data_IF_840270842290
#
_entry.id   IF_840270842290
#
_cell.length_a   1.000
_cell.length_b   1.000
_cell.length_c   1.000
_cell.angle_alpha   90.00
_cell.angle_beta   90.00
_cell.angle_gamma   90.00
#
_symmetry.space_group_name_H-M   'P 1'
#
loop_
_entity.id
_entity.type
_entity.pdbx_description
1 polymer ?
#
# COMPACT_ATOMS: atom_id res chain seq x y z
N UNK A 1 46.48 -36.98 11.22
CA UNK A 1 46.01 -36.52 11.52
C UNK A 1 45.52 -35.26 9.75
N UNK A 2 46.48 -34.93 8.96
CA UNK A 2 46.63 -33.83 8.27
C UNK A 2 45.26 -34.37 6.79
N UNK A 3 44.77 -35.38 7.24
CA UNK A 3 44.06 -34.78 5.85
C UNK A 3 42.51 -34.67 6.01
N UNK A 4 42.07 -34.40 7.11
CA UNK A 4 40.71 -34.50 7.52
C UNK A 4 40.18 -33.15 7.46
N UNK A 5 41.23 -32.10 7.49
CA UNK A 5 41.50 -30.72 7.22
C UNK A 5 41.41 -30.08 5.75
N UNK A 6 42.03 -30.69 5.20
CA UNK A 6 41.91 -30.64 3.62
C UNK A 6 40.99 -30.52 2.77
N UNK A 7 40.35 -31.31 3.42
CA UNK A 7 38.66 -31.88 2.50
C UNK A 7 37.62 -31.00 3.42
N UNK A 8 37.80 -30.50 4.47
CA UNK A 8 36.65 -29.67 5.02
C UNK A 8 37.11 -28.00 4.76
N UNK A 9 38.22 -27.74 4.30
CA UNK A 9 38.87 -26.06 4.21
C UNK A 9 38.42 -26.35 2.26
N UNK A 10 38.54 -27.70 1.47
CA UNK A 10 38.48 -26.88 0.23
C UNK A 10 36.20 -27.59 -0.01
N UNK A 11 35.82 -28.18 1.06
CA UNK A 11 34.43 -28.02 0.83
C UNK A 11 33.44 -26.91 1.32
N UNK A 12 34.11 -25.88 2.75
CA UNK A 12 33.89 -24.94 2.41
C UNK A 12 34.22 -23.57 1.85
N UNK A 13 35.34 -23.85 0.73
CA UNK A 13 35.39 -22.96 0.09
C UNK A 13 34.37 -23.34 -1.24
N UNK A 14 34.09 -24.28 -1.53
CA UNK A 14 33.30 -24.66 -2.63
C UNK A 14 31.66 -24.21 -2.36
N UNK A 15 31.60 -24.73 -0.89
CA UNK A 15 30.35 -24.06 -0.56
C UNK A 15 30.51 -22.49 -0.41
N UNK A 16 31.17 -21.78 -0.28
CA UNK A 16 31.17 -20.09 -0.19
C UNK A 16 30.97 -19.26 -1.48
N UNK A 17 32.04 -20.23 -2.37
CA UNK A 17 31.73 -19.97 -3.75
C UNK A 17 30.23 -19.97 -5.24
N UNK A 18 29.73 -20.95 -4.06
CA UNK A 18 28.81 -21.38 -4.94
C UNK A 18 27.56 -20.29 -4.24
N UNK A 19 27.62 -20.00 -2.80
CA UNK A 19 26.42 -19.15 -2.62
C UNK A 19 27.25 -17.64 -2.94
N UNK A 20 28.19 -17.32 -3.16
CA UNK A 20 28.45 -16.05 -3.60
C UNK A 20 27.75 -15.83 -5.34
N UNK A 21 28.31 -17.21 -5.93
CA UNK A 21 27.68 -17.07 -7.60
C UNK A 21 25.89 -17.23 -7.60
N UNK A 22 25.59 -17.56 -6.46
CA UNK A 22 23.85 -17.70 -6.59
C UNK A 22 23.62 -16.47 -6.36
N UNK A 23 24.10 -15.66 -5.27
CA UNK A 23 23.76 -14.31 -4.88
C UNK A 23 23.64 -13.03 -5.53
N UNK A 24 24.99 -13.27 -6.81
CA UNK A 24 25.64 -12.07 -7.49
C UNK A 24 24.27 -12.60 -9.00
N UNK A 25 23.80 -14.03 -9.28
CA UNK A 25 22.84 -14.04 -9.99
C UNK A 25 21.27 -13.53 -9.60
N UNK A 26 21.24 -14.13 -8.48
CA UNK A 26 19.71 -13.55 -8.10
C UNK A 26 19.81 -11.89 -7.82
N UNK A 27 20.70 -11.19 -7.64
CA UNK A 27 20.70 -9.88 -7.72
C UNK A 27 20.68 -9.24 -8.87
N UNK A 28 21.30 -10.00 -9.87
CA UNK A 28 21.32 -9.08 -11.07
C UNK A 28 19.72 -9.52 -11.79
N UNK A 29 19.15 -10.42 -11.73
CA UNK A 29 17.45 -11.39 -11.95
C UNK A 29 16.60 -10.33 -11.02
N UNK A 30 16.81 -9.89 -10.08
CA UNK A 30 16.05 -8.85 -9.05
C UNK A 30 16.51 -7.48 -10.12
N UNK A 31 17.52 -6.61 -10.24
CA UNK A 31 17.74 -5.87 -10.89
C UNK A 31 17.24 -5.73 -12.27
N UNK A 32 17.20 -6.87 -12.98
CA UNK A 32 16.39 -6.41 -14.44
C UNK A 32 15.41 -6.40 -14.16
N UNK A 33 14.78 -7.05 -13.16
CA UNK A 33 12.64 -6.62 -13.04
C UNK A 33 12.44 -5.56 -12.46
N UNK A 34 13.78 -5.28 -11.55
CA UNK A 34 13.50 -3.91 -10.89
C UNK A 34 13.58 -2.70 -12.15
N UNK A 35 14.62 -3.02 -13.08
CA UNK A 35 14.38 -1.88 -14.07
C UNK A 35 13.25 -2.08 -15.11
N UNK A 36 12.94 -3.49 -15.26
CA UNK A 36 11.50 -4.01 -16.36
C UNK A 36 10.26 -2.96 -15.71
N UNK A 37 10.60 -3.29 -14.32
CA UNK A 37 9.11 -2.25 -13.96
C UNK A 37 8.93 -1.20 -13.33
N UNK A 38 10.16 -0.22 -13.58
CA UNK A 38 10.38 1.23 -13.70
C UNK A 38 9.98 1.67 -14.96
N UNK A 39 10.64 1.11 -16.10
CA UNK A 39 10.13 1.30 -17.53
C UNK A 39 8.60 1.05 -17.80
N UNK A 40 8.20 -0.14 -16.76
CA UNK A 40 6.63 -0.28 -17.19
C UNK A 40 6.03 0.98 -16.55
N UNK A 41 6.23 1.50 -15.40
CA UNK A 41 5.50 2.65 -14.95
C UNK A 41 5.83 4.02 -15.48
N UNK A 42 6.95 4.59 -15.78
CA UNK A 42 7.30 5.55 -16.56
C UNK A 42 6.90 5.37 -18.19
N UNK A 43 6.55 4.46 -18.90
CA UNK A 43 6.54 4.60 -20.41
C UNK A 43 5.05 3.76 -20.20
N UNK A 44 4.47 2.87 -19.58
CA UNK A 44 2.89 2.72 -20.03
C UNK A 44 1.89 2.95 -19.21
N UNK A 45 2.07 3.47 -18.12
CA UNK A 45 1.23 4.05 -17.28
C UNK A 45 0.90 5.43 -17.79
N UNK A 46 1.39 6.47 -18.21
CA UNK A 46 0.64 7.85 -18.70
C UNK A 46 -0.17 7.18 -20.60
N UNK A 47 0.10 5.94 -20.95
CA UNK A 47 -0.58 5.44 -21.92
C UNK A 47 -1.98 5.29 -22.01
N UNK A 48 -1.86 4.13 -20.61
CA UNK A 48 -3.16 3.68 -20.13
C UNK A 48 -3.91 4.57 -19.55
N UNK A 49 -3.74 5.44 -18.41
CA UNK A 49 -3.88 6.69 -18.35
C UNK A 49 -4.83 7.93 -19.20
N UNK A 50 -4.12 8.96 -20.36
CA UNK A 50 -4.31 9.28 -21.61
C UNK A 50 -5.89 8.75 -22.05
N UNK A 51 -5.34 6.79 -22.54
CA UNK A 51 -6.17 5.95 -22.92
C UNK A 51 -7.58 6.30 -22.33
N UNK A 52 -7.94 5.94 -20.64
CA UNK A 52 -8.99 6.05 -20.13
C UNK A 52 -9.23 7.63 -19.90
N UNK A 53 -8.76 8.64 -20.29
CA UNK A 53 -9.38 10.02 -19.76
C UNK A 53 -10.29 10.40 -21.68
N UNK A 54 -9.58 9.80 -22.55
CA UNK A 54 -10.59 9.53 -24.03
C UNK A 54 -11.29 9.26 -24.13
N UNK A 55 -11.33 7.83 -23.32
CA UNK A 55 -12.44 7.02 -23.00
C UNK A 55 -13.90 7.83 -22.18
N UNK A 56 -13.62 8.58 -21.47
CA UNK A 56 -14.47 9.48 -20.68
C UNK A 56 -14.73 10.55 -21.38
N UNK A 57 -13.91 11.28 -22.30
CA UNK A 57 -14.13 11.91 -23.12
C UNK A 57 -15.10 11.27 -24.17
N UNK A 58 -15.25 10.83 -24.71
CA UNK A 58 -15.94 9.81 -25.88
C UNK A 58 -17.04 9.04 -24.93
N UNK A 59 -17.02 8.98 -23.77
CA UNK A 59 -18.52 8.39 -23.11
C UNK A 59 -19.27 9.78 -23.13
N UNK A 60 -18.70 10.80 -22.52
CA UNK A 60 -19.52 12.07 -22.83
C UNK A 60 -20.36 12.90 -23.68
N UNK A 61 -19.77 12.24 -24.87
CA UNK A 61 -20.10 12.95 -26.46
C UNK A 61 -21.19 11.76 -26.54
N UNK A 62 -20.86 10.50 -26.99
CA UNK A 62 -21.67 9.29 -27.51
C UNK A 62 -23.28 8.71 -26.89
N UNK A 63 -23.25 9.30 -25.64
CA UNK A 63 -24.41 8.96 -25.40
C UNK A 63 -24.15 7.36 -24.30
N UNK A 64 -23.96 7.25 -23.32
CA UNK A 64 -24.57 6.03 -22.49
C UNK A 64 -24.23 4.72 -23.38
N UNK A 65 -23.40 4.05 -24.12
CA UNK A 65 -23.30 2.96 -24.40
C UNK A 65 -22.98 2.05 -23.48
N UNK A 66 -23.67 1.65 -22.68
CA UNK A 66 -23.08 0.31 -21.98
C UNK A 66 -21.96 -0.83 -22.24
N UNK A 67 -21.20 -0.81 -23.56
CA UNK A 67 -19.85 -1.70 -23.60
C UNK A 67 -18.83 -0.53 -22.97
N UNK A 68 -18.93 0.33 -23.38
CA UNK A 68 -17.91 1.50 -23.26
C UNK A 68 -17.76 2.22 -21.82
N UNK A 69 -18.97 1.49 -20.97
CA UNK A 69 -19.04 2.00 -19.84
C UNK A 69 -18.11 0.56 -18.98
N UNK A 70 -18.74 -0.19 -19.56
CA UNK A 70 -17.93 -1.76 -19.05
C UNK A 70 -16.12 -1.40 -19.33
N UNK A 71 -15.80 -1.08 -20.26
CA UNK A 71 -14.95 -1.05 -20.78
C UNK A 71 -13.75 0.45 -19.89
N UNK A 72 -14.59 1.33 -19.46
CA UNK A 72 -14.08 2.37 -18.41
C UNK A 72 -13.37 1.72 -17.10
N UNK A 73 -14.43 0.97 -16.87
CA UNK A 73 -14.44 0.17 -15.55
C UNK A 73 -13.32 -0.86 -15.68
N UNK A 74 -13.23 -1.98 -15.70
CA UNK A 74 -12.53 -2.57 -16.13
C UNK A 74 -11.28 -1.68 -16.20
N UNK A 75 -10.68 -0.85 -16.98
CA UNK A 75 -9.63 -0.22 -17.41
C UNK A 75 -8.80 0.50 -16.26
N UNK A 76 -10.06 0.88 -15.53
CA UNK A 76 -9.96 2.03 -13.94
C UNK A 76 -9.27 0.69 -12.55
N UNK A 77 -10.09 -0.66 -12.85
CA UNK A 77 -9.85 -1.42 -12.28
C UNK A 77 -8.63 -2.52 -12.52
N UNK A 78 -8.37 -1.96 -13.59
CA UNK A 78 -6.42 -2.96 -14.27
C UNK A 78 -5.77 -1.81 -13.61
N UNK A 79 -5.80 -0.81 -13.77
CA UNK A 79 -5.34 0.32 -13.55
C UNK A 79 -4.36 0.86 -11.82
N UNK A 80 -5.62 0.47 -10.74
CA UNK A 80 -6.11 0.52 -9.74
C UNK A 80 -4.68 -1.18 -9.37
N UNK A 81 -5.17 -1.76 -9.59
CA UNK A 81 -4.89 -3.43 -9.65
C UNK A 81 -3.59 -3.18 -9.67
N UNK A 82 -3.17 -2.98 -11.29
CA UNK A 82 -1.41 -3.19 -11.08
C UNK A 82 -0.62 -2.42 -10.38
N UNK A 83 -1.47 -0.68 -10.49
CA UNK A 83 -0.03 0.49 -9.35
C UNK A 83 -0.19 0.20 -8.06
N UNK A 84 -1.15 -0.97 -6.97
CA UNK A 84 -0.63 -1.58 -5.66
C UNK A 84 0.16 -2.88 -6.48
N UNK A 85 0.01 -3.52 -7.04
CA UNK A 85 1.09 -5.05 -7.05
C UNK A 85 2.41 -4.17 -7.24
N UNK A 86 2.96 -3.35 -8.03
CA UNK A 86 3.83 -2.40 -8.65
C UNK A 86 4.63 -2.10 -8.02
N UNK A 87 4.23 -1.33 -6.69
CA UNK A 87 4.41 -0.75 -5.24
C UNK A 87 5.03 -1.77 -4.93
N UNK A 88 4.40 -3.08 -4.74
CA UNK A 88 4.67 -3.54 -3.13
C UNK A 88 6.15 -4.44 -4.18
N UNK A 89 5.96 -4.52 -5.21
CA UNK A 89 6.85 -5.08 -5.88
C UNK A 89 8.33 -4.56 -5.83
N UNK A 90 8.28 -3.04 -6.25
CA UNK A 90 9.53 -2.40 -6.01
C UNK A 90 9.63 -2.42 -4.61
N UNK A 91 9.16 -2.10 -4.26
CA UNK A 91 9.59 -2.06 -2.19
C UNK A 91 10.14 -3.16 -1.98
N UNK A 92 9.65 -4.53 -2.40
CA UNK A 92 10.09 -5.34 -1.90
C UNK A 92 11.51 -6.37 -2.68
N UNK A 93 11.42 -5.57 -3.84
CA UNK A 93 12.33 -5.80 -4.85
C UNK A 93 13.52 -5.28 -4.45
N UNK A 94 13.57 -4.26 -4.50
CA UNK A 94 14.71 -3.28 -3.74
C UNK A 94 15.01 -4.08 -2.00
N UNK A 95 14.49 -4.35 -1.14
CA UNK A 95 15.31 -5.12 -0.04
C UNK A 95 15.66 -6.53 -0.40
N UNK A 96 15.19 -7.10 -1.57
CA UNK A 96 15.67 -8.19 -1.81
C UNK A 96 17.32 -8.29 -2.84
N UNK A 97 17.13 -7.47 -3.65
CA UNK A 97 18.60 -7.03 -4.06
C UNK A 97 19.81 -6.29 -2.95
N UNK A 98 19.30 -5.54 -1.91
CA UNK A 98 19.93 -5.40 -0.89
C UNK A 98 20.91 -6.65 -0.49
N UNK A 99 19.77 -7.66 0.66
CA UNK A 99 19.96 -8.97 0.67
C UNK A 99 20.70 -9.66 -0.29
N UNK A 100 20.88 -10.14 -1.42
CA UNK A 100 21.20 -10.80 -2.62
C UNK A 100 22.70 -10.39 -2.31
N UNK A 101 22.95 -8.99 -2.97
CA UNK A 101 24.57 -8.35 -2.83
C UNK A 101 25.09 -8.32 -1.47
N UNK A 102 23.72 -8.45 -0.52
CA UNK A 102 25.08 -8.63 1.30
C UNK A 102 25.59 -10.35 0.92
N UNK A 103 24.41 -11.05 0.55
CA UNK A 103 25.24 -12.46 -0.18
C UNK A 103 26.29 -13.03 -0.54
N UNK A 104 25.94 -12.12 -1.73
CA UNK A 104 27.32 -12.10 -2.10
C UNK A 104 28.40 -11.67 -1.42
N UNK A 105 28.82 -10.14 -1.38
CA UNK A 105 30.13 -9.94 -0.60
C UNK A 105 30.54 -10.94 0.43
N UNK A 106 29.44 -10.93 1.00
CA UNK A 106 30.24 -12.20 2.03
C UNK A 106 30.51 -13.65 1.82
N UNK A 107 29.68 -14.07 0.84
CA UNK A 107 30.61 -15.38 0.32
C UNK A 107 32.06 -15.17 -0.81
N UNK A 108 32.00 -13.74 -1.69
CA UNK A 108 33.67 -13.52 -1.98
C UNK A 108 34.46 -13.10 -0.61
N UNK A 109 33.96 -12.56 0.27
CA UNK A 109 34.97 -12.15 1.34
C UNK A 109 35.65 -13.75 2.01
N UNK A 110 34.33 -14.58 2.21
CA UNK A 110 34.82 -15.85 3.09
C UNK A 110 35.58 -16.82 1.96
N UNK A 111 35.30 -16.61 0.57
CA UNK A 111 36.24 -17.49 -0.10
C UNK A 111 37.36 -16.76 -0.24
N UNK A 112 37.49 -15.39 -0.09
CA UNK A 112 38.86 -14.87 -0.07
C UNK A 112 39.94 -15.20 0.91
N UNK A 113 39.24 -15.15 1.96
CA UNK A 113 39.81 -16.01 3.33
C UNK A 113 40.51 -17.68 3.02
N UNK A 114 39.52 -17.96 2.72
CA UNK A 114 39.62 -19.45 2.78
C UNK A 114 40.89 -19.95 1.78
N UNK A 115 41.19 -18.94 0.81
CA UNK A 115 42.03 -19.13 -0.64
C UNK A 115 43.70 -18.64 0.20
N UNK A 116 43.20 -18.42 1.89
CA UNK A 116 45.28 -18.12 1.63
C UNK A 116 45.69 -19.46 1.94
N UNK A 117 46.85 -19.59 1.18
CA UNK A 117 47.41 -20.45 1.55
C UNK A 117 48.59 -20.14 3.16
N UNK A 118 48.69 -21.28 3.77
CA UNK A 118 49.62 -21.21 4.58
C UNK A 118 51.08 -21.03 4.29
N UNK A 119 51.53 -19.96 5.08
CA UNK A 119 52.91 -19.40 5.30
C UNK A 119 53.88 -20.78 4.94
N UNK A 120 54.61 -21.30 4.30
CA UNK A 120 55.75 -21.53 4.31
C UNK A 120 56.99 -21.30 4.45
N UNK A 121 57.93 -21.87 5.48
CA UNK A 121 58.84 -20.77 5.64
C UNK A 121 59.88 -20.83 4.45
N UNK A 122 60.04 -19.35 3.78
CA UNK A 122 60.53 -18.88 2.64
C UNK A 122 61.23 -17.31 2.97
N UNK A 123 62.11 -16.88 2.32
CA UNK A 123 62.52 -15.39 2.73
C UNK A 123 61.92 -14.56 2.86
N UNK A 124 62.33 -13.93 4.39
CA UNK A 124 61.72 -12.71 4.61
C UNK A 124 60.96 -11.44 3.87
N UNK A 125 59.90 -11.69 4.01
CA UNK A 125 58.59 -11.05 3.15
C UNK A 125 58.56 -9.43 3.47
N UNK A 126 58.78 -9.18 2.27
CA UNK A 126 58.62 -7.36 2.70
C UNK A 126 57.44 -7.03 3.47
N UNK A 127 57.45 -6.46 4.38
CA UNK A 127 56.07 -6.23 5.02
C UNK A 127 55.64 -4.72 4.82
N UNK A 128 56.53 -3.67 3.76
CA UNK A 128 56.41 -2.86 3.17
C UNK A 128 55.63 -2.74 1.92
N UNK A 129 55.90 -4.22 1.39
CA UNK A 129 55.26 -4.73 0.00
C UNK A 129 53.86 -4.83 0.32
N UNK A 130 53.45 -5.55 1.60
CA UNK A 130 52.19 -6.33 2.04
C UNK A 130 51.40 -5.25 2.56
N UNK A 131 51.95 -4.42 3.23
CA UNK A 131 50.91 -3.44 3.93
C UNK A 131 50.36 -2.48 2.54
N UNK A 132 51.24 -2.22 1.54
CA UNK A 132 51.22 -1.47 0.43
C UNK A 132 49.83 -2.25 -0.30
N UNK A 133 49.97 -3.78 -0.64
CA UNK A 133 48.52 -4.82 -1.23
C UNK A 133 47.61 -4.50 -0.46
N UNK A 134 47.73 -4.71 1.00
CA UNK A 134 46.90 -4.83 2.00
C UNK A 134 45.98 -3.47 1.72
N UNK A 135 46.27 -2.22 1.60
CA UNK A 135 46.11 -1.15 1.94
C UNK A 135 45.08 -1.04 0.52
N UNK A 136 46.13 -1.10 -0.46
CA UNK A 136 45.37 -0.78 -2.03
C UNK A 136 43.99 -1.96 -1.73
N UNK A 137 43.84 -3.34 -1.44
CA UNK A 137 43.04 -4.02 -1.06
C UNK A 137 41.71 -3.48 -0.25
N UNK A 138 42.08 -3.21 0.90
CA UNK A 138 41.05 -1.91 1.67
C UNK A 138 40.67 -0.55 1.33
N UNK A 139 41.28 -0.11 0.01
CA UNK A 139 40.76 1.06 -0.43
C UNK A 139 39.33 0.17 -1.55
N UNK A 140 39.99 -0.50 -2.74
CA UNK A 140 38.41 -1.24 -3.25
C UNK A 140 37.81 -1.92 -2.68
N UNK A 141 37.66 -2.19 -1.73
CA UNK A 141 36.61 -3.20 -1.11
C UNK A 141 35.60 -1.83 -1.11
N UNK A 142 36.00 -0.38 -0.31
CA UNK A 142 35.21 0.79 0.45
C UNK A 142 34.74 1.45 -0.62
N UNK A 143 35.13 1.72 -2.01
CA UNK A 143 35.10 2.04 -3.29
C UNK A 143 33.64 1.05 -3.47
N UNK A 144 33.84 -0.25 -3.28
CA UNK A 144 33.03 -0.92 -4.69
C UNK A 144 32.02 -1.29 -3.30
N UNK A 145 31.71 -1.06 -1.86
CA UNK A 145 30.86 -0.99 -0.96
C UNK A 145 30.16 0.96 -0.96
N UNK A 146 30.68 1.41 -1.17
CA UNK A 146 30.23 2.95 -1.35
C UNK A 146 29.92 3.02 -2.76
N UNK A 147 30.03 2.53 -3.70
CA UNK A 147 29.17 2.43 -5.20
C UNK A 147 27.99 1.45 -4.87
N UNK A 148 27.82 0.24 -4.71
CA UNK A 148 26.89 -0.53 -4.21
C UNK A 148 25.79 -0.09 -3.14
N UNK A 149 26.08 0.63 -2.12
CA UNK A 149 25.63 1.62 -1.33
C UNK A 149 24.76 2.88 -2.25
N UNK A 150 25.26 3.41 -2.75
CA UNK A 150 25.03 4.38 -3.36
C UNK A 150 23.58 4.19 -4.36
N UNK A 151 23.87 3.12 -5.36
CA UNK A 151 23.15 2.31 -6.29
C UNK A 151 21.39 1.94 -5.96
N UNK A 152 22.41 1.11 -4.12
CA UNK A 152 21.08 0.51 -3.48
C UNK A 152 20.13 2.17 -3.28
N UNK A 153 20.88 3.22 -2.84
CA UNK A 153 20.09 4.81 -2.31
C UNK A 153 19.80 5.13 -3.11
N UNK A 154 20.41 5.14 -4.56
CA UNK A 154 19.65 6.15 -5.57
C UNK A 154 18.16 5.41 -6.00
N UNK A 155 18.62 3.90 -6.11
CA UNK A 155 17.05 3.03 -6.20
C UNK A 155 16.18 3.55 -5.50
N UNK A 156 16.15 3.67 -4.18
CA UNK A 156 15.33 3.49 -3.01
C UNK A 156 15.15 5.31 -3.50
N UNK A 157 15.35 6.16 -3.52
CA UNK A 157 15.50 8.13 -4.14
C UNK A 157 14.31 7.83 -5.02
N UNK A 158 14.77 7.16 -6.31
CA UNK A 158 14.50 7.10 -7.22
C UNK A 158 13.01 6.52 -7.82
N UNK A 159 12.40 5.31 -6.16
CA UNK A 159 10.96 5.04 -5.94
C UNK A 159 10.22 6.66 -6.38
N UNK A 160 9.37 5.93 -7.14
CA UNK A 160 8.60 7.65 -6.83
C UNK A 160 8.27 7.56 -5.49
N UNK A 161 7.98 8.90 -4.83
CA UNK A 161 7.75 9.24 -3.61
C UNK A 161 6.29 9.60 -4.36
N UNK A 162 5.13 9.29 -3.47
CA UNK A 162 4.05 9.93 -3.79
C UNK A 162 4.04 10.99 -3.65
N UNK A 163 4.03 12.30 -4.43
CA UNK A 163 3.12 13.51 -4.22
C UNK A 163 2.08 13.34 -4.79
N UNK A 164 1.27 13.12 -3.77
CA UNK A 164 0.02 13.11 -3.62
C UNK A 164 -0.07 14.76 -4.27
N UNK A 165 -0.39 15.20 -5.07
CA UNK A 165 -1.67 15.85 -5.61
C UNK A 165 -2.31 15.93 -4.62
N UNK A 166 -2.15 17.05 -3.64
CA UNK A 166 -3.05 17.12 -3.13
C UNK A 166 -5.07 17.16 -3.57
N UNK A 167 -4.85 15.83 -4.04
CA UNK A 167 -6.51 15.80 -4.71
C UNK A 167 -7.25 16.85 -4.11
N UNK A 168 -7.92 17.25 -4.26
CA UNK A 168 -9.51 18.61 -4.43
C UNK A 168 -10.39 17.64 -3.23
N UNK A 169 -10.25 16.67 -3.03
CA UNK A 169 -11.06 15.69 -2.32
C UNK A 169 -11.56 16.68 -1.29
N UNK A 170 -12.80 16.52 -0.89
CA UNK A 170 -13.31 17.00 0.03
C UNK A 170 -12.59 16.91 1.96
N UNK A 171 -11.83 17.53 2.38
CA UNK A 171 -11.63 16.88 3.05
C UNK A 171 -12.23 16.35 4.42
N UNK A 172 -11.76 14.84 4.44
CA UNK A 172 -12.27 14.01 5.42
C UNK A 172 -12.98 14.93 6.62
N UNK A 173 -14.28 15.07 7.38
CA UNK A 173 -14.45 15.18 8.83
C UNK A 173 -13.15 15.21 10.17
N UNK A 174 -13.08 16.64 10.50
CA UNK A 174 -12.17 16.54 11.15
C UNK A 174 -12.66 15.32 12.64
N UNK A 175 -11.84 15.21 13.51
CA UNK A 175 -12.43 14.36 14.91
C UNK A 175 -13.33 14.98 15.72
N UNK A 176 -12.95 16.66 15.60
CA UNK A 176 -13.66 17.23 16.70
C UNK A 176 -15.16 17.24 15.35
N UNK A 177 -15.52 17.64 14.45
CA UNK A 177 -16.68 17.22 13.72
C UNK A 177 -17.49 16.11 14.10
N UNK A 178 -16.61 15.25 13.87
CA UNK A 178 -17.10 13.23 13.66
C UNK A 178 -17.68 13.40 15.47
N UNK A 179 -16.79 13.64 16.37
CA UNK A 179 -17.80 13.90 17.41
C UNK A 179 -18.90 14.42 17.73
N UNK A 180 -18.78 15.64 17.50
CA UNK A 180 -20.08 16.82 17.71
C UNK A 180 -21.45 16.08 16.61
N UNK A 181 -21.20 14.74 15.89
CA UNK A 181 -21.84 13.69 15.35
C UNK A 181 -22.67 12.80 15.87
N UNK A 182 -23.15 11.91 15.08
CA UNK A 182 -23.59 10.60 15.08
C UNK A 182 -23.87 9.97 14.20
N UNK A 183 -22.28 9.41 13.75
CA UNK A 183 -22.49 8.99 12.00
C UNK A 183 -23.01 7.54 11.71
N UNK A 184 -23.24 6.87 13.03
CA UNK A 184 -23.19 5.29 13.07
C UNK A 184 -23.80 4.90 14.03
N UNK A 185 -23.91 3.56 13.89
CA UNK A 185 -24.22 2.71 15.03
C UNK A 185 -22.97 2.52 16.47
N UNK A 186 -23.70 3.30 17.45
CA UNK A 186 -22.88 3.60 18.29
C UNK A 186 -21.90 4.90 18.57
N UNK A 187 -22.42 5.83 17.51
CA UNK A 187 -21.70 6.89 16.87
C UNK A 187 -20.39 6.97 16.92
N UNK A 188 -19.47 8.52 17.46
CA UNK A 188 -18.02 8.09 16.96
C UNK A 188 -17.51 6.94 17.51
N UNK A 189 -16.39 6.52 16.59
CA UNK A 189 -15.69 5.57 16.67
C UNK A 189 -16.27 4.20 17.48
N UNK A 190 -18.13 4.02 16.73
CA UNK A 190 -18.32 3.04 17.76
C UNK A 190 -18.53 2.38 18.95
N UNK A 191 -18.23 3.79 19.89
CA UNK A 191 -18.14 3.39 21.43
C UNK A 191 -19.36 3.22 21.88
N UNK A 192 -20.39 4.16 21.53
CA UNK A 192 -20.99 4.50 22.43
C UNK A 192 -21.51 5.96 23.48
N UNK A 193 -20.35 6.50 23.31
CA UNK A 193 -19.80 7.55 24.31
C UNK A 193 -20.30 8.78 23.51
N UNK A 194 -21.48 9.36 24.01
CA UNK A 194 -21.55 10.63 22.97
C UNK A 194 -20.71 11.83 24.10
N UNK A 195 -20.07 12.89 22.99
CA UNK A 195 -19.51 13.88 23.50
C UNK A 195 -20.15 15.37 24.40
N UNK A 196 -21.19 15.07 23.79
CA UNK A 196 -22.08 15.56 24.65
C UNK A 196 -22.27 15.36 25.72
N UNK A 197 -22.39 16.66 26.82
CA UNK A 197 -22.73 16.01 28.48
C UNK A 197 -23.69 16.24 29.09
N UNK A 198 -24.50 16.98 28.45
CA UNK A 198 -25.81 18.24 29.06
C UNK A 198 -27.17 16.93 28.20
N UNK A 199 -26.76 15.63 28.12
CA UNK A 199 -28.43 14.90 27.57
C UNK A 199 -29.46 14.29 28.71
N UNK A 200 -30.04 14.95 28.53
CA UNK A 200 -31.45 14.19 29.06
C UNK A 200 -31.40 13.39 29.61
N UNK A 201 -31.75 12.81 31.04
CA UNK A 201 -31.71 11.01 31.56
C UNK A 201 -32.84 11.35 32.18
N UNK A 202 -34.28 12.11 31.90
CA UNK A 202 -35.61 11.61 31.99
C UNK A 202 -36.37 11.88 30.77
N UNK A 203 -37.16 10.81 30.50
CA UNK A 203 -37.59 11.08 28.89
C UNK A 203 -38.76 9.88 29.06
N UNK A 204 -40.09 9.90 28.36
CA UNK A 204 -41.11 8.73 28.40
C UNK A 204 -41.85 8.93 27.00
N UNK A 205 -41.11 7.77 26.10
CA UNK A 205 -42.13 7.86 24.77
C UNK A 205 -43.58 7.34 24.59
N UNK A 206 -43.82 7.15 25.92
CA UNK A 206 -45.65 6.91 26.19
C UNK A 206 -46.44 8.19 26.29
N UNK A 207 -45.73 8.99 27.06
CA UNK A 207 -46.63 10.05 27.81
C UNK A 207 -46.43 11.36 26.69
N UNK A 208 -45.12 11.25 26.08
CA UNK A 208 -43.81 12.51 25.42
C UNK A 208 -43.37 13.10 26.75
N UNK A 209 -42.99 12.83 27.76
CA UNK A 209 -42.00 13.64 28.40
C UNK A 209 -40.78 14.03 27.60
N UNK A 210 -40.54 15.00 27.91
CA UNK A 210 -39.22 15.08 27.84
C UNK A 210 -39.20 14.29 25.73
N UNK A 211 -39.98 14.77 25.18
CA UNK A 211 -39.82 14.41 23.44
C UNK A 211 -40.06 15.64 22.50
N UNK A 212 -39.42 16.01 21.87
CA UNK A 212 -39.34 17.70 21.56
C UNK A 212 -40.25 17.63 20.20
N UNK A 213 -40.06 16.01 19.61
CA UNK A 213 -41.24 15.52 18.32
C UNK A 213 -41.06 14.54 17.98
N UNK A 214 -42.08 13.77 17.09
CA UNK A 214 -42.37 12.52 16.28
C UNK A 214 -42.61 12.38 15.18
N UNK A 215 -41.75 11.39 14.66
CA UNK A 215 -42.46 11.87 12.75
C UNK A 215 -42.74 10.48 12.86
N UNK A 216 -43.62 10.06 11.43
CA UNK A 216 -43.32 8.96 11.17
C UNK A 216 -43.27 8.19 10.21
N UNK A 217 -42.57 7.48 9.81
CA UNK A 217 -41.17 6.74 8.85
C UNK A 217 -42.48 6.18 8.01
N UNK A 218 -42.06 6.53 7.13
CA UNK A 218 -43.21 6.31 5.91
C UNK A 218 -43.22 4.30 5.19
N UNK A 219 -41.70 3.59 5.61
CA UNK A 219 -41.57 2.61 5.46
C UNK A 219 -40.89 2.02 6.49
N UNK A 220 -41.43 0.57 6.92
CA UNK A 220 -40.56 -0.01 8.30
C UNK A 220 -39.40 -0.38 8.04
N UNK A 221 -38.61 0.18 8.93
CA UNK A 221 -37.17 -0.62 8.80
C UNK A 221 -36.54 -0.35 10.74
N UNK A 222 -35.52 -0.99 11.20
CA UNK A 222 -35.00 -1.37 12.08
C UNK A 222 -33.28 -0.17 12.12
N UNK A 223 -33.49 0.45 12.48
CA UNK A 223 -32.29 1.58 12.39
C UNK A 223 -31.61 1.92 13.50
N UNK A 224 -30.61 2.16 13.31
CA UNK A 224 -29.85 2.91 14.32
C UNK A 224 -29.81 4.52 13.24
N UNK A 225 -30.87 5.57 13.80
CA UNK A 225 -30.25 6.70 13.52
C UNK A 225 -28.90 7.17 13.08
N UNK A 226 -28.67 7.98 11.83
CA UNK A 226 -27.45 8.59 12.12
C UNK A 226 -28.00 10.46 11.71
N UNK A 227 -26.77 10.95 13.20
CA UNK A 227 -27.09 12.02 13.16
C UNK A 227 -25.97 12.88 12.38
N UNK A 228 -25.90 13.88 11.33
CA UNK A 228 -24.63 14.52 10.88
C UNK A 228 -25.70 16.11 10.69
N UNK A 229 -24.63 16.96 11.30
CA UNK A 229 -24.83 18.44 10.64
C UNK A 229 -26.62 18.90 10.70
N UNK A 230 -26.89 18.34 11.65
CA UNK A 230 -28.75 18.98 12.34
C UNK A 230 -29.66 17.97 11.47
N UNK A 231 -29.17 17.01 10.80
CA UNK A 231 -30.00 16.18 9.71
C UNK A 231 -30.13 14.65 10.66
N UNK A 232 -31.37 14.18 10.80
CA UNK A 232 -31.54 12.79 11.40
C UNK A 232 -31.62 11.71 10.08
N UNK A 233 -31.06 10.78 9.29
CA UNK A 233 -31.02 9.82 8.61
C UNK A 233 -31.55 8.51 9.13
N UNK A 234 -32.88 7.90 8.28
CA UNK A 234 -33.27 6.83 8.83
C UNK A 234 -33.69 5.68 7.81
N UNK A 235 -33.58 4.67 7.79
CA UNK A 235 -34.09 4.22 6.66
C UNK A 235 -35.43 2.94 6.15
N UNK A 236 -35.92 2.92 5.82
CA UNK A 236 -37.37 1.71 5.56
C UNK A 236 -37.17 0.97 4.34
N UNK A 237 -37.88 -0.42 4.78
CA UNK A 237 -38.04 -1.13 3.42
C UNK A 237 -39.24 -1.97 3.41
N UNK A 238 -39.61 -2.45 2.33
CA UNK A 238 -40.82 -3.59 1.85
C UNK A 238 -40.16 -4.35 0.70
N UNK A 239 -40.56 -5.35 0.72
CA UNK A 239 -40.61 -6.31 -0.61
C UNK A 239 -39.82 -5.58 -1.96
N UNK A 240 -40.63 -4.42 -2.63
CA UNK A 240 -39.99 -3.55 -3.36
C UNK A 240 -39.65 -2.63 -3.74
N UNK A 241 -39.14 -2.06 -2.40
CA UNK A 241 -39.20 -0.81 -2.19
C UNK A 241 -37.98 -0.57 -0.80
N UNK A 242 -36.85 0.04 -1.00
CA UNK A 242 -36.07 0.33 -0.23
C UNK A 242 -35.46 1.79 -0.20
N UNK A 243 -35.93 2.74 0.55
CA UNK A 243 -35.80 4.04 0.89
C UNK A 243 -34.71 4.71 1.93
N UNK A 244 -34.65 6.14 1.94
CA UNK A 244 -34.07 6.55 2.88
C UNK A 244 -34.49 7.87 2.74
N UNK A 245 -34.92 8.24 4.42
CA UNK A 245 -35.27 9.66 4.60
C UNK A 245 -34.19 10.66 5.49
N UNK A 246 -34.58 11.72 5.13
CA UNK A 246 -33.84 12.79 5.71
C UNK A 246 -34.38 13.20 6.79
N UNK A 247 -34.68 13.58 8.04
CA UNK A 247 -35.43 14.42 8.66
C UNK A 247 -34.57 16.06 9.17
N UNK A 248 -35.02 17.07 9.51
CA UNK A 248 -34.40 18.02 10.33
C UNK A 248 -34.68 17.44 12.11
N UNK A 249 -33.27 18.03 12.45
CA UNK A 249 -33.05 17.18 13.68
C UNK A 249 -33.85 17.93 14.92
N UNK A 250 -34.19 19.50 14.21
CA UNK A 250 -35.12 19.93 15.78
C UNK A 250 -36.40 19.91 15.38
N UNK A 251 -36.69 20.20 13.96
CA UNK A 251 -37.92 20.19 14.24
C UNK A 251 -38.98 18.75 13.95
N UNK A 252 -38.38 17.50 13.73
CA UNK A 252 -38.66 16.55 13.14
C UNK A 252 -39.41 16.52 11.75
N UNK A 253 -39.36 17.61 10.89
CA UNK A 253 -40.01 17.22 9.17
C UNK A 253 -39.35 17.03 8.30
N UNK A 254 -40.07 16.57 7.60
CA UNK A 254 -39.06 15.18 6.70
C UNK A 254 -38.90 16.34 5.03
N UNK A 255 -37.51 16.16 5.24
CA UNK A 255 -36.79 17.21 4.26
C UNK A 255 -36.47 16.50 2.96
N UNK A 256 -36.13 15.21 2.82
CA UNK A 256 -36.08 14.67 1.40
C UNK A 256 -36.44 12.97 1.68
N UNK A 257 -37.14 12.10 0.49
CA UNK A 257 -36.72 10.85 0.09
C UNK A 257 -36.07 10.22 -0.97
N UNK A 258 -35.03 9.57 -0.41
CA UNK A 258 -34.32 9.17 -1.85
C UNK A 258 -34.90 7.52 -1.78
N UNK A 259 -34.91 6.95 -2.95
CA UNK A 259 -35.09 5.72 -3.73
C UNK A 259 -33.56 4.92 -3.68
N UNK A 260 -33.52 3.45 -3.38
CA UNK A 260 -32.48 2.97 -3.52
C UNK A 260 -32.68 2.10 -4.20
N UNK A 261 -32.03 1.96 -5.39
CA UNK A 261 -32.26 1.24 -7.14
C UNK A 261 -31.49 0.01 -6.36
N UNK A 262 -32.13 -0.92 -6.44
CA UNK A 262 -31.53 -2.30 -6.23
C UNK A 262 -31.60 -2.95 -7.87
N UNK A 263 -29.88 -3.19 -8.12
CA UNK A 263 -29.97 -3.80 -9.28
C UNK A 263 -30.26 -4.46 -9.61
N UNK A 264 -31.64 -4.87 -10.61
CA UNK A 264 -32.20 -5.88 -10.86
C UNK A 264 -31.44 -7.59 -11.35
N UNK A 265 -30.99 -8.15 -10.29
CA UNK A 265 -30.12 -9.51 -10.56
C UNK A 265 -31.26 -9.89 -11.50
N UNK A 266 -30.75 -9.86 -12.71
CA UNK A 266 -31.65 -11.05 -13.72
C UNK A 266 -31.52 -12.58 -13.43
N UNK A 267 -31.81 -12.98 -12.51
CA UNK A 267 -31.48 -14.56 -12.51
C UNK A 267 -31.74 -15.41 -14.00
N UNK A 268 -30.23 -15.54 -14.23
CA UNK A 268 -31.05 -16.33 -15.21
C UNK A 268 -30.64 -17.94 -14.68
#
# INVERSE_FOLDING_TARGET
DGSVDVKAASWSYQTALRSAIAGGVFSAIVLVLLVVNYLQIKVLDPVRAERLEMMKVKFIGESASAELLSEIRQLDFDIRRDWIRRRFFSRRGGYLLLGGLAVFVIGLKWTSTLRKKLPMPGAVEDKQAQQVREAAMARWAVTVGLGLFGVSALFVALTPQIDLVEDVAPSYPSEEEVNKNWAGFRGPGGSGVSAYTNIPVKWDGKTGEGIIWKAKVPLRGHNSPVVWEGRVFVSGAKKSKRQVYCFDALTGELLWTGDVTTAVTSSS
#
